data_IF_253422058375
#
_entry.id   IF_253422058375
#
_cell.length_a   1.000
_cell.length_b   1.000
_cell.length_c   1.000
_cell.angle_alpha   90.00
_cell.angle_beta   90.00
_cell.angle_gamma   90.00
#
_symmetry.space_group_name_H-M   'P 1'
#
loop_
_entity.id
_entity.type
_entity.pdbx_description
1 polymer ?
#
# COMPACT_ATOMS: atom_id res chain seq x y z
N UNK A 1 -6.85 13.61 -45.75
CA UNK A 1 -7.21 12.50 -45.11
C UNK A 1 -6.08 11.78 -43.65
N UNK A 2 -5.72 12.83 -43.42
CA UNK A 2 -4.64 12.34 -42.21
C UNK A 2 -4.84 13.14 -40.64
N UNK A 3 -5.98 14.23 -40.62
CA UNK A 3 -6.55 14.99 -39.39
C UNK A 3 -7.04 13.93 -38.73
N UNK A 4 -8.06 12.66 -39.12
CA UNK A 4 -8.52 12.00 -38.26
C UNK A 4 -8.25 10.89 -37.30
N UNK A 5 -6.73 10.74 -38.14
CA UNK A 5 -6.01 9.71 -37.50
C UNK A 5 -5.44 10.21 -36.14
N UNK A 6 -4.91 11.01 -36.14
CA UNK A 6 -4.15 11.59 -35.09
C UNK A 6 -5.39 12.36 -33.97
N UNK A 7 -6.89 12.48 -34.01
CA UNK A 7 -7.32 12.65 -33.15
C UNK A 7 -7.14 11.36 -32.52
N UNK A 8 -7.83 10.21 -33.07
CA UNK A 8 -8.10 8.53 -32.48
C UNK A 8 -6.59 8.17 -31.45
N UNK A 9 -5.47 8.78 -32.09
CA UNK A 9 -4.49 8.90 -31.35
C UNK A 9 -4.38 9.11 -29.92
N UNK A 10 -4.85 10.20 -30.17
CA UNK A 10 -4.98 11.42 -28.66
C UNK A 10 -6.30 10.58 -28.10
N UNK A 11 -7.39 10.53 -28.28
CA UNK A 11 -8.19 9.62 -27.68
C UNK A 11 -7.87 8.44 -26.66
N UNK A 12 -6.93 7.32 -28.00
CA UNK A 12 -6.82 6.29 -26.84
C UNK A 12 -5.66 6.15 -26.19
N UNK A 13 -4.75 7.19 -26.17
CA UNK A 13 -3.31 6.80 -25.73
C UNK A 13 -4.08 8.03 -23.99
N UNK A 14 -4.54 8.75 -23.83
CA UNK A 14 -4.92 8.90 -22.78
C UNK A 14 -5.65 8.38 -21.61
N UNK A 15 -6.41 7.25 -22.06
CA UNK A 15 -7.33 6.48 -21.23
C UNK A 15 -6.98 5.34 -20.45
N UNK A 16 -5.39 5.36 -20.05
CA UNK A 16 -5.42 5.03 -18.93
C UNK A 16 -6.31 5.17 -17.30
N UNK A 17 -7.18 4.23 -17.42
CA UNK A 17 -8.22 4.11 -16.36
C UNK A 17 -7.05 4.52 -15.33
N UNK A 18 -6.99 5.67 -14.66
CA UNK A 18 -6.67 5.62 -13.45
C UNK A 18 -8.37 5.12 -12.35
N UNK A 19 -7.90 4.11 -12.08
CA UNK A 19 -8.71 3.27 -10.79
C UNK A 19 -8.52 4.18 -9.71
N UNK A 20 -8.78 5.47 -9.45
CA UNK A 20 -8.52 7.00 -8.56
C UNK A 20 -10.11 7.00 -8.15
N UNK A 21 -10.95 6.41 -8.90
CA UNK A 21 -12.57 6.44 -8.22
C UNK A 21 -12.53 5.61 -6.54
N UNK A 22 -11.79 4.98 -6.75
CA UNK A 22 -12.17 3.73 -5.23
C UNK A 22 -10.72 4.07 -4.40
N UNK A 23 -9.28 4.42 -4.66
CA UNK A 23 -8.31 4.44 -3.63
C UNK A 23 -8.21 5.85 -3.80
N UNK A 24 -8.24 6.62 -2.15
CA UNK A 24 -7.96 7.79 -1.90
C UNK A 24 -6.50 8.17 -1.05
N UNK A 25 -5.52 7.39 -1.24
CA UNK A 25 -4.37 7.50 -1.03
C UNK A 25 -3.94 6.65 -0.15
N UNK A 26 -2.89 6.94 0.70
CA UNK A 26 -2.37 6.44 2.00
C UNK A 26 -1.03 6.31 2.13
N UNK A 27 0.02 6.41 3.63
CA UNK A 27 0.97 6.39 3.70
C UNK A 27 2.20 5.15 4.05
N UNK A 28 2.89 5.14 3.63
CA UNK A 28 4.25 3.66 4.24
C UNK A 28 4.99 4.56 5.19
N UNK A 29 5.03 3.71 6.18
CA UNK A 29 5.63 4.21 7.24
C UNK A 29 6.73 3.76 7.96
N UNK A 30 7.98 3.24 7.84
CA UNK A 30 8.99 2.32 8.86
C UNK A 30 9.81 2.96 9.67
N UNK A 31 10.09 1.76 10.70
CA UNK A 31 10.99 2.36 11.83
C UNK A 31 11.33 0.99 12.28
N UNK A 32 12.85 1.54 12.70
CA UNK A 32 13.68 0.00 13.67
C UNK A 32 12.93 0.12 14.91
N UNK A 33 12.41 -1.40 14.94
CA UNK A 33 12.05 -1.55 16.93
C UNK A 33 13.19 -1.73 17.55
N UNK A 34 14.52 -1.46 17.65
CA UNK A 34 15.85 -1.05 18.13
C UNK A 34 16.84 -0.18 17.47
N UNK A 35 17.39 1.21 18.11
CA UNK A 35 18.02 2.03 17.38
C UNK A 35 19.28 2.06 17.53
N UNK A 36 19.53 1.07 18.61
CA UNK A 36 21.05 0.73 19.25
C UNK A 36 21.18 -1.14 18.42
N UNK A 37 20.96 -1.62 17.81
CA UNK A 37 21.23 -3.05 17.54
C UNK A 37 22.71 -3.44 17.52
N UNK A 38 22.65 -4.74 18.16
CA UNK A 38 24.34 -5.34 18.61
C UNK A 38 24.84 -6.52 17.93
N UNK A 39 24.11 -6.58 17.07
CA UNK A 39 23.59 -8.08 16.09
C UNK A 39 24.26 -7.60 14.79
N UNK A 40 23.85 -8.89 13.88
CA UNK A 40 24.08 -8.73 12.65
C UNK A 40 22.79 -8.50 11.56
N UNK A 41 21.70 -7.87 12.39
CA UNK A 41 20.64 -7.47 12.04
C UNK A 41 19.54 -6.48 12.77
N UNK A 42 18.75 -5.90 11.68
CA UNK A 42 18.13 -4.92 12.89
C UNK A 42 16.29 -5.02 12.02
N UNK A 43 15.50 -5.71 13.40
CA UNK A 43 14.01 -5.54 12.97
C UNK A 43 13.35 -3.75 12.78
N UNK A 44 12.74 -4.03 11.60
CA UNK A 44 11.75 -2.87 10.98
C UNK A 44 10.09 -3.33 11.52
N UNK A 45 9.64 -2.66 11.96
CA UNK A 45 8.25 -2.61 11.50
C UNK A 45 7.56 -1.50 10.51
N UNK A 46 6.96 -1.87 9.77
CA UNK A 46 6.64 -1.14 8.41
C UNK A 46 4.94 -1.36 8.86
N UNK A 47 4.71 -0.15 8.36
CA UNK A 47 3.11 0.43 8.97
C UNK A 47 2.57 1.06 7.71
N UNK A 48 1.61 0.05 7.44
CA UNK A 48 0.84 0.48 5.73
C UNK A 48 -0.63 1.48 6.90
N UNK A 49 -1.34 2.95 5.65
CA UNK A 49 -2.04 2.81 6.32
C UNK A 49 -2.23 3.74 4.71
N UNK A 50 -3.70 2.81 4.42
CA UNK A 50 -4.85 3.54 3.24
C UNK A 50 -5.94 3.54 3.49
N UNK A 51 -6.69 4.39 2.55
CA UNK A 51 -7.88 4.91 2.42
C UNK A 51 -8.28 4.82 1.38
N UNK A 52 -9.63 4.28 1.08
CA UNK A 52 -10.53 4.03 -0.28
C UNK A 52 -12.24 4.79 0.09
N UNK A 53 -12.66 4.64 -1.02
CA UNK A 53 -14.11 5.00 -1.45
C UNK A 53 -14.87 4.14 -0.74
N UNK A 54 -15.82 4.01 0.21
CA UNK A 54 -16.60 3.32 1.36
C UNK A 54 -17.32 2.64 0.43
N UNK A 55 -18.15 3.18 -0.18
CA UNK A 55 -18.94 2.23 -1.26
C UNK A 55 -18.28 1.26 -1.65
N UNK A 56 -17.25 1.10 -1.97
CA UNK A 56 -16.61 -0.06 -2.98
C UNK A 56 -15.80 -0.94 -1.84
N UNK A 57 -14.82 -0.53 -0.73
CA UNK A 57 -13.79 -0.80 -0.05
C UNK A 57 -15.05 -0.88 1.67
N UNK A 58 -15.83 -1.49 1.53
CA UNK A 58 -16.90 -1.60 2.89
C UNK A 58 -16.69 -1.21 4.61
N UNK A 59 -16.72 -0.89 5.27
CA UNK A 59 -16.01 -0.59 6.39
C UNK A 59 -17.43 0.28 7.70
N UNK A 60 -17.41 -0.75 8.55
CA UNK A 60 -18.56 -0.21 9.23
C UNK A 60 -17.64 -0.60 10.97
N UNK A 61 -18.65 -0.47 12.15
CA UNK A 61 -18.37 -0.89 13.38
C UNK A 61 -18.22 -2.40 13.49
N UNK A 62 -19.32 -2.76 12.16
CA UNK A 62 -18.99 -4.37 12.76
C UNK A 62 -17.41 -5.08 11.78
N UNK A 63 -17.59 -4.55 10.67
CA UNK A 63 -16.15 -4.87 9.93
C UNK A 63 -14.40 -4.29 10.96
N UNK A 64 -14.66 -3.53 11.63
CA UNK A 64 -13.65 -3.21 12.79
C UNK A 64 -13.72 -4.56 13.51
N UNK A 65 -14.74 -4.46 14.61
CA UNK A 65 -14.49 -5.38 15.44
C UNK A 65 -14.03 -6.78 15.05
N UNK A 66 -14.97 -7.43 13.78
CA UNK A 66 -13.98 -8.45 13.12
C UNK A 66 -12.37 -8.52 12.56
N UNK A 67 -11.99 -7.37 12.35
CA UNK A 67 -10.98 -7.10 12.02
C UNK A 67 -10.97 -7.35 10.41
N UNK A 68 -11.98 -6.77 10.16
CA UNK A 68 -12.43 -7.52 8.27
C UNK A 68 -11.62 -6.29 7.68
N UNK A 69 -10.38 -7.48 6.39
CA UNK A 69 -9.35 -6.78 5.31
C UNK A 69 -10.32 -6.21 4.46
N UNK A 70 -10.46 -4.80 4.32
CA UNK A 70 -11.03 -3.54 3.23
C UNK A 70 -9.40 -3.66 1.88
N UNK A 71 -8.80 -3.98 2.24
CA UNK A 71 -7.50 -3.87 1.29
C UNK A 71 -6.54 -5.09 1.21
N UNK A 72 -6.30 -5.66 -0.07
CA UNK A 72 -5.54 -6.62 -0.47
C UNK A 72 -4.39 -6.21 -1.33
N UNK A 73 -3.25 -7.10 -1.30
CA UNK A 73 -1.79 -6.57 -2.55
C UNK A 73 -1.05 -7.30 -1.82
N UNK A 74 0.37 -6.45 -2.49
CA UNK A 74 1.60 -6.89 -2.10
C UNK A 74 2.43 -5.39 -2.27
N UNK A 75 2.92 -5.45 -0.81
CA UNK A 75 4.06 -4.15 -0.65
C UNK A 75 5.81 -4.52 -1.33
N UNK A 76 5.53 -5.08 -2.52
CA UNK A 76 7.18 -5.48 -3.35
C UNK A 76 7.96 -4.36 -3.11
N UNK A 77 9.43 -4.52 -2.84
CA UNK A 77 10.22 -3.67 -3.24
C UNK A 77 10.77 -3.60 -4.52
N UNK A 78 11.54 -2.74 -4.84
CA UNK A 78 12.26 -2.46 -6.28
C UNK A 78 13.67 -2.66 -5.85
N UNK A 79 14.18 -3.42 -4.67
CA UNK A 79 15.44 -3.14 -4.78
C UNK A 79 16.12 -4.12 -5.93
N UNK A 80 17.50 -3.17 -6.60
CA UNK A 80 17.96 -3.63 -7.43
C UNK A 80 19.46 -4.02 -6.90
N UNK A 81 20.59 -4.78 -7.07
CA UNK A 81 21.82 -4.24 -6.82
C UNK A 81 22.45 -6.04 -5.15
N UNK A 82 23.10 -5.50 -4.66
CA UNK A 82 23.47 -6.18 -3.52
C UNK A 82 22.28 -6.58 -2.21
N UNK A 83 21.52 -6.04 -2.36
CA UNK A 83 20.26 -5.85 -1.66
C UNK A 83 19.41 -6.64 -1.71
N UNK A 84 19.53 -7.17 -3.43
CA UNK A 84 18.28 -8.00 -4.02
C UNK A 84 17.94 -9.40 -2.40
N UNK A 85 16.43 -9.28 -3.03
CA UNK A 85 16.50 -10.50 -1.43
C UNK A 85 16.51 -10.38 -0.68
N UNK A 86 16.74 -9.31 0.01
CA UNK A 86 16.81 -8.83 1.83
C UNK A 86 15.78 -9.00 2.02
N UNK A 87 15.09 -8.12 1.25
CA UNK A 87 13.17 -7.54 1.46
C UNK A 87 12.43 -8.57 1.14
N UNK A 88 11.77 -9.31 1.86
CA UNK A 88 10.35 -9.84 2.04
C UNK A 88 9.24 -9.25 1.42
N UNK A 89 8.61 -9.99 0.59
CA UNK A 89 7.40 -9.61 -0.32
C UNK A 89 6.35 -9.16 1.34
N UNK A 90 6.06 -8.00 1.70
CA UNK A 90 4.50 -8.07 2.13
C UNK A 90 2.74 -8.16 2.35
N UNK A 91 2.53 -9.03 2.64
CA UNK A 91 1.08 -9.35 2.28
C UNK A 91 0.27 -7.91 2.49
N UNK A 92 -0.14 -6.70 2.01
CA UNK A 92 -0.70 -6.02 2.49
C UNK A 92 -1.99 -6.23 2.82
N UNK A 93 -2.60 -7.45 3.68
CA UNK A 93 -3.87 -7.42 4.10
C UNK A 93 -4.58 -6.45 5.09
N UNK A 94 -4.95 -5.12 4.23
CA UNK A 94 -5.35 -4.07 5.45
C UNK A 94 -6.90 -4.31 6.43
N UNK A 95 -6.42 -4.38 7.12
CA UNK A 95 -7.25 -4.42 8.37
C UNK A 95 -8.27 -3.57 8.44
N UNK A 96 -9.70 -2.80 8.30
CA UNK A 96 -10.35 -1.84 8.44
C UNK A 96 -10.01 -1.17 10.05
N UNK A 97 -9.62 0.17 10.08
CA UNK A 97 -9.89 0.74 11.11
C UNK A 97 -10.66 1.65 11.56
N UNK A 98 -11.22 2.51 10.41
CA UNK A 98 -11.93 3.70 10.76
C UNK A 98 -12.89 3.61 9.33
N UNK A 99 -13.55 4.34 9.35
CA UNK A 99 -14.65 4.75 8.50
C UNK A 99 -15.57 6.39 8.42
N UNK A 100 -15.85 6.50 7.42
CA UNK A 100 -16.88 7.91 7.32
C UNK A 100 -17.44 8.09 6.32
N UNK A 101 -18.99 7.92 6.89
CA UNK A 101 -19.82 7.89 5.92
C UNK A 101 -20.00 9.49 5.08
N UNK A 102 -19.88 10.29 6.17
CA UNK A 102 -20.42 11.85 5.47
C UNK A 102 -19.37 11.75 4.43
N UNK A 103 -18.04 11.54 4.61
CA UNK A 103 -16.96 11.58 3.32
C UNK A 103 -16.56 10.27 2.59
N UNK A 104 -17.62 9.44 2.49
CA UNK A 104 -17.62 8.31 1.97
C UNK A 104 -16.37 7.40 2.07
N UNK A 105 -15.77 7.64 3.02
CA UNK A 105 -14.01 7.01 3.23
C UNK A 105 -13.80 5.86 3.76
N UNK A 106 -13.51 4.66 3.31
CA UNK A 106 -12.75 3.81 4.74
C UNK A 106 -11.65 3.78 5.12
N UNK A 107 -10.79 3.41 5.88
CA UNK A 107 -9.60 3.72 6.23
C UNK A 107 -8.88 2.20 7.17
N UNK A 108 -8.13 1.78 6.77
CA UNK A 108 -7.39 0.74 7.45
C UNK A 108 -6.02 0.56 7.30
N UNK A 109 -5.51 -0.34 8.66
CA UNK A 109 -3.82 -0.76 8.71
C UNK A 109 -3.22 -1.85 8.45
N UNK A 110 -2.16 -2.23 8.24
CA UNK A 110 -1.23 -3.06 8.52
C UNK A 110 -0.23 -3.17 8.77
N UNK A 111 0.58 -3.86 9.44
CA UNK A 111 1.83 -3.96 10.36
C UNK A 111 2.64 -5.29 10.15
N UNK A 112 3.78 -4.95 9.26
CA UNK A 112 4.69 -6.29 9.51
C UNK A 112 5.95 -5.79 9.91
N UNK A 113 6.80 -6.97 10.28
CA UNK A 113 8.12 -6.92 10.81
C UNK A 113 8.94 -7.44 10.16
N UNK A 114 10.02 -6.60 9.37
CA UNK A 114 10.62 -6.87 8.19
C UNK A 114 12.34 -7.13 8.88
N UNK A 115 13.10 -8.19 9.29
CA UNK A 115 14.29 -8.33 9.31
C UNK A 115 15.73 -7.87 7.88
N UNK A 116 16.06 -6.81 8.56
CA UNK A 116 17.32 -6.46 7.45
C UNK A 116 18.36 -6.78 7.94
N UNK A 117 19.59 -7.22 7.36
CA UNK A 117 20.76 -7.47 7.57
C UNK A 117 21.76 -5.82 7.62
N UNK A 118 22.66 -5.68 8.56
CA UNK A 118 23.15 -4.63 9.18
C UNK A 118 24.50 -4.17 8.32
N UNK A 119 25.08 -5.42 7.91
CA UNK A 119 26.41 -5.23 7.32
C UNK A 119 26.58 -5.29 5.62
N UNK A 120 25.35 -5.25 5.10
CA UNK A 120 25.40 -5.51 3.75
C UNK A 120 26.35 -4.81 3.17
N UNK A 121 27.53 -5.10 2.43
CA UNK A 121 28.98 -4.49 1.61
C UNK A 121 28.13 -4.32 0.41
#
# INVERSE_FOLDING_TARGET
MLITRSLIILLVGFGTIVHGSHFRGGTITWRPLNNTPSGSTVAVQVRERFSWNRATYYCDDTTIAAQGIIGSGYLVTGVSGSYSGVWTNMNTAIACTDYSVALTVSSGEHFETQTFPLNIA
#
